data_IF_092005385866
#
_entry.id   IF_092005385866
#
_cell.length_a   1.000
_cell.length_b   1.000
_cell.length_c   1.000
_cell.angle_alpha   90.00
_cell.angle_beta   90.00
_cell.angle_gamma   90.00
#
_symmetry.space_group_name_H-M   'P 1'
#
loop_
_entity.id
_entity.type
_entity.pdbx_description
1 polymer ?
#
# COMPACT_ATOMS: atom_id res chain seq x y z
N UNK A 1 17.59 16.76 -3.14
CA UNK A 1 16.39 15.86 -2.79
C UNK A 1 17.16 14.89 -1.95
N UNK A 2 16.09 14.83 -0.47
CA UNK A 2 16.65 14.32 0.31
C UNK A 2 16.85 12.29 -0.36
N UNK A 3 17.78 11.66 0.48
CA UNK A 3 17.83 10.35 0.48
C UNK A 3 17.59 9.31 1.71
N UNK A 4 16.37 8.68 1.33
CA UNK A 4 16.65 7.49 2.75
C UNK A 4 17.41 6.90 3.08
N UNK A 5 17.72 5.99 2.06
CA UNK A 5 18.63 4.65 2.17
C UNK A 5 19.58 4.80 2.55
N UNK A 6 20.04 4.19 3.32
CA UNK A 6 21.60 4.68 4.66
C UNK A 6 22.49 3.21 3.95
N UNK A 7 23.62 3.40 4.36
CA UNK A 7 24.48 2.10 4.67
C UNK A 7 25.00 1.77 5.74
N UNK A 8 24.21 0.77 6.56
CA UNK A 8 24.67 0.47 7.80
C UNK A 8 25.22 -0.79 7.87
N UNK A 9 26.46 -0.46 8.93
CA UNK A 9 27.17 -1.85 9.25
C UNK A 9 26.87 -3.07 10.06
N UNK A 10 26.21 -4.01 9.10
CA UNK A 10 25.47 -5.00 9.63
C UNK A 10 26.18 -6.18 10.71
N UNK A 11 27.82 -5.75 11.02
CA UNK A 11 28.89 -6.88 11.43
C UNK A 11 28.44 -6.57 13.13
N UNK A 12 28.44 -4.75 13.25
CA UNK A 12 28.40 -3.88 14.40
C UNK A 12 26.81 -4.12 14.84
N UNK A 13 26.12 -4.78 16.00
CA UNK A 13 24.95 -4.62 17.08
C UNK A 13 25.08 -3.20 16.85
N UNK A 14 25.83 -2.43 17.19
CA UNK A 14 25.58 -1.11 18.02
C UNK A 14 25.13 -0.31 16.95
N UNK A 15 25.52 -0.48 15.79
CA UNK A 15 25.08 0.62 14.68
C UNK A 15 23.70 0.20 14.06
N UNK A 16 23.50 -1.07 14.12
CA UNK A 16 22.27 -2.13 13.85
C UNK A 16 21.01 -1.66 14.58
N UNK A 17 21.23 -1.44 15.91
CA UNK A 17 20.15 -0.77 16.78
C UNK A 17 20.44 0.75 17.40
N UNK A 18 21.41 1.51 16.93
CA UNK A 18 21.37 2.81 17.02
C UNK A 18 20.39 3.34 15.73
N UNK A 19 20.69 2.81 14.07
CA UNK A 19 19.58 3.03 12.90
C UNK A 19 18.59 2.41 13.68
N UNK A 20 18.08 0.98 14.30
CA UNK A 20 16.74 1.29 14.05
C UNK A 20 15.74 1.75 15.46
N UNK A 21 16.55 2.15 16.13
CA UNK A 21 15.98 2.62 17.12
C UNK A 21 15.73 4.33 17.15
N UNK A 22 16.50 4.54 16.07
CA UNK A 22 16.18 6.45 15.60
C UNK A 22 15.79 6.59 14.41
N UNK A 23 15.29 5.25 13.82
CA UNK A 23 14.68 5.69 12.74
C UNK A 23 13.38 6.39 12.69
N UNK A 24 13.19 7.04 11.95
CA UNK A 24 11.64 7.71 11.84
C UNK A 24 10.48 6.92 11.83
N UNK A 25 9.26 7.58 12.50
CA UNK A 25 8.03 6.20 12.73
C UNK A 25 7.19 7.14 12.91
N UNK A 26 6.03 6.56 12.19
CA UNK A 26 4.92 7.08 12.41
C UNK A 26 3.81 5.98 12.89
N UNK A 27 2.45 6.40 13.12
CA UNK A 27 1.08 5.69 13.43
C UNK A 27 0.45 4.35 12.60
N UNK A 28 0.55 3.36 12.99
CA UNK A 28 0.01 2.38 12.19
C UNK A 28 -1.49 2.17 12.32
N UNK A 29 -1.87 3.62 12.51
CA UNK A 29 -3.48 3.41 12.11
C UNK A 29 -3.97 5.24 12.80
N UNK A 30 -3.67 5.73 14.04
CA UNK A 30 -3.43 7.14 14.11
C UNK A 30 -3.16 6.92 15.45
N UNK A 31 -3.04 8.36 16.02
CA UNK A 31 -2.05 8.75 17.85
C UNK A 31 -3.13 8.25 18.89
N UNK A 32 -4.22 7.94 18.54
CA UNK A 32 -4.93 7.37 19.98
C UNK A 32 -4.89 5.93 20.40
N UNK A 33 -4.12 4.68 18.76
CA UNK A 33 -3.73 3.64 18.76
C UNK A 33 -2.37 3.51 19.65
N UNK A 34 -1.61 4.28 19.86
CA UNK A 34 -0.47 4.53 20.21
C UNK A 34 0.46 3.35 19.66
N UNK A 35 0.36 2.69 18.50
CA UNK A 35 1.12 1.89 18.09
C UNK A 35 2.09 2.45 16.84
N UNK A 36 3.21 2.46 16.60
CA UNK A 36 4.10 2.68 15.61
C UNK A 36 4.57 1.95 14.57
N UNK A 37 5.15 2.41 13.77
CA UNK A 37 6.50 1.34 12.84
C UNK A 37 7.23 2.17 12.30
N UNK A 38 8.38 1.74 11.35
CA UNK A 38 9.14 2.44 10.85
C UNK A 38 8.56 2.77 9.46
N UNK A 39 8.92 4.45 9.20
CA UNK A 39 8.37 5.40 8.15
C UNK A 39 9.18 6.08 7.55
N UNK A 40 8.90 6.44 6.34
CA UNK A 40 9.34 7.41 5.63
C UNK A 40 8.41 8.63 5.40
N UNK A 41 8.89 9.93 6.08
CA UNK A 41 8.36 11.02 5.31
C UNK A 41 7.91 11.81 4.20
N UNK A 42 7.33 11.63 3.29
CA UNK A 42 7.20 11.73 2.02
C UNK A 42 6.16 12.71 1.81
N UNK A 43 6.18 13.73 2.90
CA UNK A 43 5.60 15.53 2.39
C UNK A 43 6.66 15.71 1.49
N UNK A 44 5.67 16.19 0.04
CA UNK A 44 6.41 17.07 -0.80
C UNK A 44 7.04 18.20 -0.41
N UNK A 45 6.84 19.16 0.24
CA UNK A 45 7.71 20.24 0.93
C UNK A 45 9.24 19.51 1.61
N UNK A 46 9.04 18.71 2.13
CA UNK A 46 10.32 17.89 3.20
C UNK A 46 11.26 17.05 2.18
N UNK A 47 10.92 16.81 0.92
CA UNK A 47 11.91 16.17 0.26
C UNK A 47 12.96 16.67 -0.46
N UNK A 48 13.18 18.37 0.07
CA UNK A 48 14.24 19.38 -0.52
C UNK A 48 14.48 18.69 -2.45
N UNK A 49 13.09 19.53 -3.19
CA UNK A 49 12.68 19.34 -4.52
C UNK A 49 12.89 21.03 -5.20
N UNK A 50 13.11 21.30 -6.23
CA UNK A 50 12.60 22.63 -6.71
C UNK A 50 10.94 23.10 -6.47
N UNK A 51 10.77 24.41 -6.33
CA UNK A 51 9.66 24.61 -6.43
C UNK A 51 8.86 24.41 -7.25
N UNK A 52 9.01 24.05 -8.33
CA UNK A 52 8.57 24.15 -9.98
C UNK A 52 8.02 22.62 -9.91
N UNK A 53 8.81 21.31 -9.58
CA UNK A 53 8.73 20.15 -9.02
C UNK A 53 7.50 20.01 -7.81
N UNK A 54 7.78 20.64 -6.93
CA UNK A 54 6.92 20.92 -5.50
C UNK A 54 5.50 21.00 -6.05
N UNK A 55 5.57 22.01 -7.06
CA UNK A 55 3.99 22.38 -7.77
C UNK A 55 3.67 21.72 -8.16
N UNK A 56 4.17 20.97 -9.10
CA UNK A 56 4.06 20.33 -10.27
C UNK A 56 3.06 18.91 -9.52
N UNK A 57 3.72 18.76 -8.59
CA UNK A 57 3.76 17.04 -7.76
C UNK A 57 1.95 17.29 -6.88
N UNK A 58 1.69 18.62 -6.41
CA UNK A 58 0.56 18.89 -5.63
C UNK A 58 -0.38 19.15 -6.52
N UNK A 59 -0.33 19.41 -7.46
CA UNK A 59 -1.19 19.49 -8.95
C UNK A 59 -1.53 17.90 -9.49
N UNK A 60 -0.76 16.93 -9.25
CA UNK A 60 -0.69 15.77 -9.60
C UNK A 60 -1.60 14.78 -8.32
N UNK A 61 -1.70 14.93 -7.29
CA UNK A 61 -1.90 14.75 -6.62
C UNK A 61 -4.13 14.78 -6.54
N UNK A 62 -4.41 15.70 -7.78
CA UNK A 62 -5.58 15.26 -7.87
C UNK A 62 -6.06 14.01 -9.01
N UNK A 63 -4.93 13.78 -9.74
CA UNK A 63 -4.99 13.08 -10.78
C UNK A 63 -4.50 11.27 -10.51
N UNK A 64 -5.87 10.12 -10.48
CA UNK A 64 -6.07 8.97 -9.97
C UNK A 64 -4.44 8.21 -10.79
N UNK A 65 -4.74 8.22 -12.03
CA UNK A 65 -3.46 7.74 -12.37
C UNK A 65 -2.27 7.43 -11.82
N UNK A 66 -1.59 9.15 -11.11
CA UNK A 66 -0.12 9.52 -10.87
C UNK A 66 -0.37 8.54 -9.37
N UNK A 67 -1.46 8.21 -8.15
CA UNK A 67 -1.17 7.47 -7.10
C UNK A 67 -1.22 5.51 -7.83
N UNK A 68 -1.41 5.55 -9.09
CA UNK A 68 -1.78 4.32 -9.89
C UNK A 68 -0.08 3.87 -10.17
N UNK A 69 0.86 5.10 -10.62
CA UNK A 69 1.57 4.43 -10.53
C UNK A 69 3.11 4.17 -9.88
N UNK A 70 2.22 4.85 -8.67
CA UNK A 70 3.30 4.62 -7.17
C UNK A 70 2.93 3.75 -6.76
N UNK A 71 1.26 3.06 -6.97
CA UNK A 71 0.83 1.93 -6.41
C UNK A 71 1.89 0.68 -6.49
N UNK A 72 2.02 0.94 -7.93
CA UNK A 72 3.12 -0.53 -8.58
C UNK A 72 4.01 -0.67 -8.06
N UNK A 73 4.68 0.25 -7.40
CA UNK A 73 6.07 0.31 -6.66
C UNK A 73 6.17 -0.44 -5.16
N UNK A 74 4.75 -0.10 -4.47
CA UNK A 74 4.13 -0.85 -3.33
C UNK A 74 3.55 -2.04 -3.42
N UNK A 75 2.73 -2.54 -4.17
CA UNK A 75 2.59 -3.99 -4.96
C UNK A 75 3.74 -4.97 -4.90
N UNK A 76 4.79 -4.23 -5.77
CA UNK A 76 5.72 -4.85 -5.80
C UNK A 76 6.70 -5.47 -4.84
N UNK A 77 6.93 -4.11 -3.74
CA UNK A 77 7.30 -4.64 -2.51
C UNK A 77 6.87 -5.50 -1.33
N UNK A 78 5.40 -5.41 -1.34
CA UNK A 78 4.67 -6.22 -1.10
C UNK A 78 4.72 -7.49 -1.84
N UNK A 79 4.50 -7.42 -2.85
CA UNK A 79 4.59 -9.34 -3.10
C UNK A 79 6.02 -9.52 -2.67
N UNK A 80 7.38 -9.23 -3.16
CA UNK A 80 8.45 -9.32 -2.35
C UNK A 80 9.00 -9.96 -1.41
N UNK A 81 7.91 -9.61 -0.05
CA UNK A 81 7.33 -9.65 1.37
C UNK A 81 5.93 -10.58 0.94
N UNK A 82 5.80 -11.49 0.33
CA UNK A 82 4.91 -12.52 0.51
C UNK A 82 3.46 -11.44 1.51
N UNK A 83 3.52 -10.31 1.39
CA UNK A 83 2.37 -9.78 1.87
C UNK A 83 2.71 -10.11 3.92
N UNK A 84 3.14 -10.72 4.15
CA UNK A 84 3.93 -10.33 5.63
C UNK A 84 4.70 -9.23 6.18
N UNK A 85 5.25 -8.66 5.68
CA UNK A 85 5.32 -7.32 5.27
C UNK A 85 5.06 -6.36 4.18
N UNK A 86 4.68 -5.39 4.81
CA UNK A 86 3.58 -4.49 3.37
C UNK A 86 3.93 -2.96 3.72
N UNK A 87 4.51 -2.26 2.86
CA UNK A 87 4.31 -0.95 2.63
C UNK A 87 3.21 -0.24 2.62
N UNK A 88 2.51 0.83 2.91
CA UNK A 88 1.49 1.57 2.65
C UNK A 88 1.39 2.89 2.96
N UNK A 89 0.73 4.06 2.45
CA UNK A 89 0.62 5.17 2.71
C UNK A 89 0.02 5.95 3.39
N UNK A 90 0.38 6.47 4.52
CA UNK A 90 -0.83 6.80 5.75
C UNK A 90 -0.49 8.61 6.25
N UNK A 91 -1.57 8.99 6.54
CA UNK A 91 -1.24 10.37 7.34
C UNK A 91 -2.03 11.66 6.71
N UNK A 92 -2.68 12.45 6.92
CA UNK A 92 -3.30 13.24 6.11
C UNK A 92 -2.68 12.97 4.65
N UNK A 93 -3.35 13.35 3.56
CA UNK A 93 -2.51 13.32 2.07
C UNK A 93 -2.10 12.50 1.82
N UNK A 94 -1.49 11.03 2.49
CA UNK A 94 -0.90 10.24 2.24
C UNK A 94 0.51 10.45 2.46
N UNK A 95 0.86 11.15 3.20
CA UNK A 95 2.49 11.81 3.03
C UNK A 95 3.69 11.24 3.86
N UNK A 96 2.90 9.77 4.54
CA UNK A 96 3.83 8.83 5.29
C UNK A 96 4.01 7.45 4.60
N UNK A 97 4.93 6.81 4.23
CA UNK A 97 5.26 5.58 3.69
C UNK A 97 5.56 4.53 5.37
N UNK A 98 4.44 3.93 5.50
CA UNK A 98 4.69 3.39 6.58
C UNK A 98 4.62 1.63 6.01
N UNK A 99 5.79 0.83 7.45
CA UNK A 99 5.94 -0.36 7.09
C UNK A 99 4.70 -1.03 7.66
N UNK A 100 3.76 -2.30 7.41
CA UNK A 100 3.22 -3.23 8.19
C UNK A 100 3.20 -4.36 8.19
N UNK A 101 2.46 -4.89 9.46
CA UNK A 101 2.43 -6.32 9.23
C UNK A 101 1.23 -7.00 8.54
N UNK A 102 1.23 -7.71 7.85
CA UNK A 102 0.38 -8.31 7.13
C UNK A 102 0.12 -9.77 7.17
N UNK A 103 -0.81 -10.28 5.99
CA UNK A 103 -0.76 -11.46 5.71
C UNK A 103 -1.26 -11.70 4.60
N UNK A 104 -0.96 -13.04 3.40
CA UNK A 104 -1.71 -13.49 2.29
C UNK A 104 -1.92 -15.31 2.92
N UNK A 105 -3.21 -15.74 3.00
CA UNK A 105 -3.72 -16.43 2.67
C UNK A 105 -5.04 -17.09 1.91
N UNK A 106 -5.48 -18.51 1.53
CA UNK A 106 -6.18 -18.78 0.76
C UNK A 106 -7.38 -18.49 1.41
N UNK A 107 -8.28 -16.94 0.39
CA UNK A 107 -9.58 -16.69 1.10
C UNK A 107 -10.98 -17.98 1.36
N UNK A 108 -11.46 -17.61 2.20
CA UNK A 108 -12.93 -18.99 2.11
C UNK A 108 -13.86 -18.93 1.21
N UNK A 109 -13.64 -18.45 0.02
CA UNK A 109 -14.41 -18.10 -1.37
C UNK A 109 -14.32 -19.06 -2.18
N UNK A 110 -15.16 -20.31 -2.62
CA UNK A 110 -15.16 -21.34 -3.12
C UNK A 110 -15.41 -20.96 -4.49
N UNK A 111 -16.82 -20.09 -5.04
CA UNK A 111 -17.30 -19.45 -5.96
C UNK A 111 -17.53 -18.23 -6.39
N UNK A 112 -17.88 -17.83 -7.86
CA UNK A 112 -17.60 -16.34 -8.03
C UNK A 112 -18.96 -16.16 -9.47
N UNK A 113 -19.05 -14.73 -9.27
CA UNK A 113 -19.99 -15.03 -10.87
C UNK A 113 -19.38 -14.16 -11.47
N UNK A 114 -19.37 -15.22 -12.70
CA UNK A 114 -18.73 -14.71 -14.02
C UNK A 114 -19.16 -13.46 -15.02
N UNK A 115 -20.36 -12.42 -14.41
CA UNK A 115 -21.33 -11.81 -15.24
C UNK A 115 -20.72 -10.36 -14.09
N UNK A 116 -20.84 -10.49 -12.32
CA UNK A 116 -20.76 -9.57 -11.76
C UNK A 116 -19.17 -9.27 -10.61
N UNK A 117 -18.71 -10.12 -10.54
CA UNK A 117 -17.47 -10.23 -9.65
C UNK A 117 -18.01 -11.14 -8.92
N UNK A 118 -19.34 -10.85 -8.34
CA UNK A 118 -19.62 -11.60 -7.05
C UNK A 118 -18.94 -12.51 -6.26
N UNK A 119 -18.12 -12.66 -5.23
CA UNK A 119 -17.51 -13.95 -4.46
C UNK A 119 -18.47 -14.35 -3.99
N UNK A 120 -18.60 -15.70 -3.37
CA UNK A 120 -19.36 -16.75 -2.62
C UNK A 120 -18.37 -17.57 -1.89
N UNK A 121 -18.97 -18.09 -0.78
CA UNK A 121 -18.17 -19.13 0.15
C UNK A 121 -19.08 -20.29 -0.07
N UNK A 122 -20.19 -20.61 -0.29
CA UNK A 122 -20.62 -22.07 -0.99
C UNK A 122 -20.14 -22.51 -2.49
N UNK A 123 -19.98 -23.85 -2.93
CA UNK A 123 -19.59 -24.12 -3.96
C UNK A 123 -21.13 -24.17 -5.01
N UNK A 124 -20.47 -23.85 -6.51
CA UNK A 124 -21.87 -24.11 -7.14
C UNK A 124 -22.28 -25.14 -6.92
N UNK A 125 -21.89 -26.80 -7.08
CA UNK A 125 -22.37 -28.08 -7.19
C UNK A 125 -23.18 -28.16 -5.62
N UNK A 126 -22.83 -27.31 -4.17
CA UNK A 126 -23.61 -27.48 -3.15
C UNK A 126 -24.97 -26.58 -3.67
N UNK A 127 -24.83 -25.56 -3.87
CA UNK A 127 -25.78 -24.14 -3.58
C UNK A 127 -26.30 -23.62 -5.01
N UNK A 128 -26.33 -24.44 -6.10
CA UNK A 128 -26.55 -23.81 -7.58
C UNK A 128 -25.45 -22.69 -8.32
N UNK A 129 -25.89 -22.47 -9.38
CA UNK A 129 -24.78 -21.32 -10.44
C UNK A 129 -25.64 -20.47 -10.62
N UNK A 130 -26.74 -20.08 -9.84
CA UNK A 130 -27.82 -18.27 -9.09
C UNK A 130 -26.98 -17.66 -8.59
N UNK A 131 -26.26 -16.17 -9.14
CA UNK A 131 -25.67 -15.69 -8.16
C UNK A 131 -26.72 -14.78 -7.43
N UNK A 132 -26.26 -14.50 -5.76
CA UNK A 132 -27.48 -13.84 -4.85
C UNK A 132 -27.40 -12.32 -5.16
N UNK A 133 -26.06 -11.58 -6.13
CA UNK A 133 -26.23 -10.36 -6.21
C UNK A 133 -27.19 -9.97 -7.69
N UNK A 134 -26.40 -10.45 -8.97
CA UNK A 134 -27.47 -10.21 -10.02
C UNK A 134 -28.21 -11.15 -10.48
N UNK A 135 -28.75 -11.89 -9.76
CA UNK A 135 -29.69 -13.24 -9.83
C UNK A 135 -29.65 -13.94 -11.08
N UNK A 136 -28.46 -13.89 -12.01
CA UNK A 136 -28.11 -14.99 -13.36
C UNK A 136 -27.63 -16.24 -12.49
N UNK A 137 -27.82 -16.97 -13.79
CA UNK A 137 -27.15 -18.13 -13.27
C UNK A 137 -25.58 -18.42 -13.77
N UNK A 138 -24.78 -17.85 -13.62
CA UNK A 138 -23.46 -17.69 -14.06
C UNK A 138 -22.48 -17.66 -13.26
N UNK A 139 -22.66 -18.08 -11.65
CA UNK A 139 -22.07 -18.63 -10.81
C UNK A 139 -21.04 -20.14 -11.21
N UNK A 140 -19.66 -19.89 -11.34
CA UNK A 140 -18.85 -20.86 -11.60
C UNK A 140 -17.80 -21.09 -10.18
N UNK A 141 -17.27 -22.64 -10.04
CA UNK A 141 -16.26 -22.81 -9.23
C UNK A 141 -15.11 -22.49 -9.05
N UNK A 142 -13.79 -21.43 -8.32
CA UNK A 142 -12.81 -21.20 -8.39
C UNK A 142 -11.89 -22.72 -8.48
N UNK A 143 -11.02 -22.59 -9.65
CA UNK A 143 -10.05 -23.31 -9.91
C UNK A 143 -8.90 -23.14 -9.16
N UNK A 144 -8.57 -22.06 -9.07
CA UNK A 144 -7.51 -21.80 -7.96
C UNK A 144 -8.16 -20.65 -6.78
N UNK A 145 -7.80 -21.06 -5.77
CA UNK A 145 -8.77 -20.78 -4.45
C UNK A 145 -7.85 -19.15 -4.46
N UNK A 146 -8.68 -18.20 -4.36
CA UNK A 146 -7.85 -16.82 -4.31
C UNK A 146 -7.47 -16.59 -3.15
N UNK A 147 -6.58 -15.87 -3.05
CA UNK A 147 -5.60 -15.12 -1.76
C UNK A 147 -6.64 -13.76 -1.38
N UNK A 148 -6.20 -14.28 0.13
CA UNK A 148 -7.02 -12.58 1.02
C UNK A 148 -6.21 -12.20 1.21
N UNK A 149 -5.27 -10.57 1.05
CA UNK A 149 -4.54 -10.34 1.24
C UNK A 149 -5.04 -9.03 2.39
N UNK A 150 -4.08 -8.72 3.52
CA UNK A 150 -4.46 -7.67 4.50
C UNK A 150 -3.42 -7.50 5.44
N UNK A 151 -3.76 -6.33 5.75
CA UNK A 151 -2.50 -5.73 6.72
C UNK A 151 -3.03 -5.71 8.00
N UNK A 152 -2.44 -5.89 9.22
CA UNK A 152 -3.02 -5.48 10.35
C UNK A 152 -2.95 -4.11 11.25
N UNK A 153 -4.21 -3.55 10.82
CA UNK A 153 -3.95 -1.74 10.77
C UNK A 153 -3.66 -2.11 12.25
N UNK A 154 -3.08 -0.62 12.92
CA UNK A 154 -2.69 -0.39 14.70
C UNK A 154 -2.00 -1.52 15.22
N UNK A 155 -1.07 -2.92 14.21
CA UNK A 155 0.19 -3.27 15.05
C UNK A 155 1.20 -2.56 14.75
N UNK A 156 1.72 -2.45 15.94
CA UNK A 156 2.94 -1.52 16.23
C UNK A 156 3.76 -2.55 16.09
N UNK A 157 5.29 -2.15 15.05
CA UNK A 157 6.68 -3.29 14.89
C UNK A 157 8.02 -2.68 15.52
N UNK A 158 8.34 -3.25 16.67
CA UNK A 158 9.13 -3.00 17.82
C UNK A 158 9.63 -1.38 18.23
N UNK A 159 7.83 -0.91 18.95
CA UNK A 159 7.84 -0.04 19.50
C UNK A 159 8.45 0.21 20.65
N UNK A 160 9.39 0.49 21.13
CA UNK A 160 10.03 1.27 22.44
C UNK A 160 11.01 0.07 22.46
N UNK A 161 11.42 -0.77 21.54
CA UNK A 161 12.13 -2.12 21.58
C UNK A 161 13.83 -1.66 21.74
N UNK A 162 14.21 -2.36 22.88
CA UNK A 162 15.72 -2.17 22.78
C UNK A 162 16.77 -3.27 22.63
N UNK A 163 16.73 -3.76 21.97
CA UNK A 163 16.86 -4.81 21.27
C UNK A 163 18.27 -5.90 21.83
N UNK A 164 18.22 -5.49 22.88
CA UNK A 164 19.20 -6.29 24.32
C UNK A 164 19.52 -7.92 23.48
N UNK A 165 18.33 -8.61 23.77
CA UNK A 165 18.16 -10.01 23.50
C UNK A 165 17.82 -10.78 21.97
N UNK A 166 18.01 -9.48 20.84
CA UNK A 166 17.62 -10.12 19.58
C UNK A 166 18.91 -10.73 19.00
N UNK A 167 19.30 -11.75 18.83
CA UNK A 167 20.19 -12.21 18.11
C UNK A 167 20.85 -11.04 17.06
N UNK A 168 21.94 -11.51 16.40
CA UNK A 168 22.94 -10.94 15.23
C UNK A 168 22.09 -10.78 14.18
N UNK A 169 21.95 -12.00 13.66
CA UNK A 169 20.51 -12.67 12.59
C UNK A 169 19.46 -11.50 12.69
N UNK A 170 18.49 -11.46 13.66
CA UNK A 170 17.43 -10.98 13.55
C UNK A 170 17.51 -9.47 13.60
N UNK A 171 18.55 -8.77 14.01
CA UNK A 171 18.59 -7.36 13.73
C UNK A 171 19.63 -7.39 12.50
N UNK A 172 20.14 -8.39 11.81
CA UNK A 172 20.22 -8.32 10.08
C UNK A 172 19.33 -7.92 9.62
N UNK A 173 18.46 -9.27 10.10
CA UNK A 173 16.97 -9.29 8.79
C UNK A 173 16.20 -8.05 9.25
N UNK A 174 15.99 -7.59 10.10
CA UNK A 174 15.14 -6.23 10.76
C UNK A 174 15.98 -4.73 9.68
N UNK A 175 17.41 -4.91 10.14
CA UNK A 175 17.96 -3.94 9.35
C UNK A 175 17.40 -3.25 7.74
N UNK A 176 17.89 -5.07 7.32
CA UNK A 176 18.07 -5.09 5.53
C UNK A 176 16.03 -4.85 5.49
N UNK A 177 15.05 -4.76 6.15
CA UNK A 177 13.85 -4.96 5.88
C UNK A 177 13.73 -3.09 5.93
N UNK A 178 14.12 -3.03 6.74
CA UNK A 178 13.76 -0.93 7.49
C UNK A 178 14.75 -0.50 5.98
N UNK A 179 15.92 -0.72 5.25
CA UNK A 179 16.89 -0.51 4.36
C UNK A 179 16.15 -0.46 3.07
N UNK A 180 15.32 -1.62 2.67
CA UNK A 180 14.45 -1.78 1.33
C UNK A 180 13.23 -1.23 1.48
N UNK A 181 12.80 -0.75 3.44
CA UNK A 181 11.35 0.40 3.47
C UNK A 181 12.37 1.74 2.91
N UNK A 182 13.20 2.06 2.96
CA UNK A 182 13.99 3.59 2.73
C UNK A 182 14.45 3.42 1.47
N UNK A 183 14.83 2.50 1.01
CA UNK A 183 15.27 2.51 -0.68
C UNK A 183 13.41 2.25 -1.58
N UNK A 184 12.83 1.65 -1.16
CA UNK A 184 11.23 2.10 -1.65
C UNK A 184 11.06 3.94 -1.95
N UNK A 185 11.33 4.04 -0.09
CA UNK A 185 10.75 5.64 -0.68
C UNK A 185 11.91 6.28 -1.08
N UNK A 186 12.98 5.92 -1.88
CA UNK A 186 13.92 6.98 -2.86
C UNK A 186 13.00 6.67 -3.89
N UNK A 187 12.69 5.53 -4.12
CA UNK A 187 11.94 4.74 -5.63
C UNK A 187 11.06 5.54 -5.55
N UNK A 188 9.69 5.68 -5.20
CA UNK A 188 9.26 6.39 -5.32
C UNK A 188 8.87 8.11 -5.16
N UNK A 189 10.21 8.61 -4.75
CA UNK A 189 10.27 10.19 -4.67
C UNK A 189 10.67 9.94 -6.35
N UNK A 190 11.86 9.17 -7.08
CA UNK A 190 12.32 9.21 -7.86
C UNK A 190 11.18 8.94 -9.13
N UNK A 191 9.95 8.38 -9.07
CA UNK A 191 8.91 8.06 -9.93
C UNK A 191 8.40 9.24 -9.52
N UNK A 192 7.80 9.71 -8.76
CA UNK A 192 7.06 11.21 -8.57
C UNK A 192 7.64 12.04 -9.39
N UNK A 193 9.38 12.36 -9.06
CA UNK A 193 9.98 13.03 -9.88
C UNK A 193 9.62 13.23 -11.37
N UNK A 194 9.83 12.14 -11.68
CA UNK A 194 9.83 11.46 -12.89
C UNK A 194 8.63 12.13 -14.12
N UNK A 195 7.53 11.80 -13.00
CA UNK A 195 5.78 11.79 -14.07
C UNK A 195 5.85 13.44 -13.63
N UNK A 196 6.43 14.47 -12.81
CA UNK A 196 6.67 15.66 -12.46
C UNK A 196 7.54 16.18 -13.61
N UNK A 197 8.38 15.45 -14.48
CA UNK A 197 8.99 16.50 -15.51
C UNK A 197 8.24 15.95 -16.81
N UNK A 198 7.86 15.06 -16.64
CA UNK A 198 7.36 14.15 -18.13
C UNK A 198 6.21 14.67 -18.36
N UNK A 199 5.59 14.59 -17.42
CA UNK A 199 3.93 14.57 -17.60
C UNK A 199 3.40 16.52 -17.31
N UNK A 200 1.68 16.61 -17.51
CA UNK A 200 1.02 17.72 -17.21
C UNK A 200 -0.53 17.13 -17.39
N UNK A 201 -0.91 17.81 -15.88
CA UNK A 201 -2.18 17.48 -15.05
C UNK A 201 -2.73 18.51 -16.35
N UNK A 202 -4.17 18.00 -17.04
CA UNK A 202 -4.74 18.42 -17.43
C UNK A 202 -6.48 18.23 -17.23
N UNK A 203 -7.19 19.47 -17.48
CA UNK A 203 -8.76 19.06 -17.11
C UNK A 203 -9.27 18.60 -18.87
N UNK A 204 -10.37 17.18 -18.16
CA UNK A 204 -10.87 16.82 -19.36
C UNK A 204 -12.29 16.23 -18.67
N UNK A 205 -13.50 17.43 -19.92
CA UNK A 205 -15.02 17.29 -19.35
C UNK A 205 -15.44 16.16 -20.23
N UNK A 206 -16.02 14.92 -19.50
CA UNK A 206 -16.46 14.00 -19.61
C UNK A 206 -17.95 13.51 -19.32
N UNK A 207 -18.61 13.05 -20.58
CA UNK A 207 -20.41 13.29 -20.11
C UNK A 207 -20.46 11.40 -20.48
N UNK A 208 -21.72 11.22 -19.33
CA UNK A 208 -21.85 10.53 -18.48
C UNK A 208 -23.21 10.04 -19.17
N UNK A 209 -23.83 9.07 -20.07
CA UNK A 209 -25.63 8.96 -20.34
C UNK A 209 -26.28 8.38 -19.22
N UNK A 210 -27.02 8.70 -18.80
CA UNK A 210 -28.12 8.85 -18.17
C UNK A 210 -29.61 8.73 -18.24
N UNK A 211 -30.19 7.81 -17.94
CA UNK A 211 -31.47 8.15 -17.61
C UNK A 211 -32.61 8.14 -17.02
N UNK A 212 -33.38 9.05 -17.34
CA UNK A 212 -34.78 9.16 -16.57
C UNK A 212 -35.79 8.88 -16.34
N UNK A 213 -36.66 8.59 -15.16
CA UNK A 213 -38.41 8.38 -15.91
C UNK A 213 -38.86 9.41 -15.71
N UNK A 214 -39.83 9.38 -17.20
CA UNK A 214 -40.31 10.08 -17.53
C UNK A 214 -41.99 10.31 -17.68
N UNK A 215 -42.92 10.83 -17.33
CA UNK A 215 -44.25 10.52 -17.20
C UNK A 215 -44.62 11.12 -19.15
N UNK A 216 -44.99 10.18 -19.87
CA UNK A 216 -45.73 10.63 -21.04
C UNK A 216 -47.25 10.50 -21.10
N UNK A 217 -48.12 11.40 -21.76
CA UNK A 217 -49.57 10.58 -22.26
C UNK A 217 -49.42 9.70 -22.45
N UNK A 218 -51.18 9.21 -22.37
CA UNK A 218 -51.19 8.02 -23.12
C UNK A 218 -52.38 8.04 -24.34
#
# INVERSE_FOLDING_TARGET
>A
MIEFAQKIDMRSRKKMTEYLKNHFRYFTANSWNRSTSYACNLKIYKLGLSREIENKLYEMTESQEFFDYLRDLLDEFNEQHNYHWQAGMNGRNGGYLVLYHGFCEPSKYRSHCTHCGQNNFGSVTETGNICGKCKRPTRVDYTVVPVSISVYPGRGTDDGEDFEDWSMSELRERVSLVQELDSLADRLVKQAVSIAENYSVEDEEYYVAKTRKVLVPV
#
